data_IF_916622284367
#
_entry.id   IF_916622284367
#
_cell.length_a   1.000
_cell.length_b   1.000
_cell.length_c   1.000
_cell.angle_alpha   90.00
_cell.angle_beta   90.00
_cell.angle_gamma   90.00
#
_symmetry.space_group_name_H-M   'P 1'
#
loop_
_entity.id
_entity.type
_entity.pdbx_description
1 polymer ?
#
# COMPACT_ATOMS: atom_id res chain seq x y z
N UNK A 1 42.86 -3.35 -21.84
CA UNK A 1 41.37 -2.69 -22.47
C UNK A 1 41.05 -1.75 -21.58
N UNK A 2 41.30 -0.25 -21.69
CA UNK A 2 40.23 0.33 -21.02
C UNK A 2 38.92 0.45 -21.01
N UNK A 3 37.82 0.24 -20.03
CA UNK A 3 36.96 0.53 -20.04
C UNK A 3 36.53 1.51 -18.87
N UNK A 4 36.73 2.94 -19.17
CA UNK A 4 36.23 4.03 -18.89
C UNK A 4 34.65 4.26 -18.51
N UNK A 5 34.17 3.75 -17.38
CA UNK A 5 32.60 4.09 -17.01
C UNK A 5 32.62 5.81 -16.58
N UNK A 6 32.09 6.49 -17.14
CA UNK A 6 31.86 7.88 -16.97
C UNK A 6 30.97 8.30 -15.69
N UNK A 7 31.39 8.17 -14.33
CA UNK A 7 30.34 8.40 -13.43
C UNK A 7 30.34 9.58 -13.82
N UNK A 8 28.69 10.39 -13.62
CA UNK A 8 28.38 11.79 -13.85
C UNK A 8 28.41 12.35 -11.95
N UNK A 9 28.54 13.13 -10.96
CA UNK A 9 28.58 13.33 -10.19
C UNK A 9 27.35 14.20 -10.41
N UNK A 10 26.30 13.53 -8.85
CA UNK A 10 25.64 14.83 -8.73
C UNK A 10 25.95 15.65 -7.43
N UNK A 11 25.92 16.58 -7.86
CA UNK A 11 26.89 18.10 -7.01
C UNK A 11 26.02 18.06 -6.10
N UNK A 12 26.30 18.05 -4.08
CA UNK A 12 25.71 18.48 -3.23
C UNK A 12 26.18 18.23 -1.77
N UNK A 13 26.86 19.35 -1.29
CA UNK A 13 27.21 18.92 0.10
C UNK A 13 28.12 19.67 0.09
N UNK A 14 28.77 20.49 1.07
CA UNK A 14 30.10 21.07 1.11
C UNK A 14 30.58 20.71 2.58
N UNK A 15 31.30 19.59 3.29
CA UNK A 15 32.22 19.21 4.63
C UNK A 15 33.12 19.92 4.34
N UNK A 16 33.80 20.13 5.25
CA UNK A 16 35.69 20.88 5.34
C UNK A 16 35.97 18.97 6.22
N UNK A 17 36.94 18.81 5.95
CA UNK A 17 37.35 17.94 7.25
C UNK A 17 39.28 18.17 6.94
N UNK A 18 39.61 17.47 8.63
CA UNK A 18 41.09 18.30 8.46
C UNK A 18 42.05 17.29 8.13
N UNK A 19 43.27 17.35 7.63
CA UNK A 19 43.93 16.56 7.12
C UNK A 19 44.40 15.44 8.06
N UNK A 20 44.41 14.36 8.20
CA UNK A 20 45.05 13.29 8.48
C UNK A 20 44.20 11.64 9.12
N UNK A 21 43.19 11.01 8.73
CA UNK A 21 42.64 10.48 9.27
C UNK A 21 41.92 9.63 8.66
N UNK A 22 42.48 8.18 8.30
CA UNK A 22 41.76 7.42 7.26
C UNK A 22 40.92 6.70 8.21
N UNK A 23 39.44 7.25 8.63
CA UNK A 23 38.11 6.07 8.50
C UNK A 23 37.93 5.24 7.43
N UNK A 24 38.57 4.15 7.90
CA UNK A 24 38.21 3.08 7.04
C UNK A 24 36.48 2.52 7.40
N UNK A 25 35.49 3.11 6.49
CA UNK A 25 34.55 2.33 7.43
C UNK A 25 34.27 0.89 6.79
N UNK A 26 34.42 0.39 8.26
CA UNK A 26 34.24 -1.07 7.77
C UNK A 26 32.98 -1.29 7.49
N UNK A 27 32.30 -1.72 6.34
CA UNK A 27 30.98 -1.91 6.60
C UNK A 27 31.00 -3.33 7.01
N UNK A 28 29.99 -3.42 8.08
CA UNK A 28 29.88 -4.99 8.34
C UNK A 28 29.12 -5.75 7.17
N UNK A 29 29.19 -6.79 6.89
CA UNK A 29 29.00 -8.06 5.76
C UNK A 29 27.59 -8.02 5.96
N UNK A 30 27.07 -7.58 5.77
CA UNK A 30 25.50 -7.41 5.28
C UNK A 30 25.03 -9.16 5.35
N UNK A 31 24.15 -9.62 6.77
CA UNK A 31 23.71 -11.11 6.61
C UNK A 31 22.99 -11.57 5.27
N UNK A 32 23.65 -12.65 4.67
CA UNK A 32 23.26 -12.63 3.54
C UNK A 32 21.60 -13.10 4.03
N UNK A 33 20.43 -12.02 3.37
CA UNK A 33 19.19 -12.47 3.61
C UNK A 33 18.74 -14.10 3.18
N UNK A 34 18.64 -15.06 4.04
CA UNK A 34 18.10 -16.31 3.52
C UNK A 34 16.61 -16.04 3.13
N UNK A 35 16.22 -14.96 1.94
CA UNK A 35 15.04 -15.39 1.10
C UNK A 35 14.49 -16.86 1.02
N UNK A 36 14.09 -17.84 1.40
CA UNK A 36 13.32 -19.35 0.89
C UNK A 36 13.72 -19.79 2.85
N UNK A 37 14.10 -19.81 4.48
CA UNK A 37 14.21 -20.49 4.86
C UNK A 37 12.69 -20.67 5.52
N UNK A 38 11.53 -20.92 4.92
CA UNK A 38 10.34 -20.91 5.67
C UNK A 38 9.34 -22.61 5.82
N UNK A 39 10.72 -23.34 5.40
CA UNK A 39 9.94 -24.46 5.02
C UNK A 39 10.49 -25.72 5.81
N UNK A 40 10.82 -26.10 6.93
CA UNK A 40 11.30 -26.98 7.72
C UNK A 40 10.00 -26.90 8.80
N UNK A 41 9.10 -27.44 8.78
CA UNK A 41 8.55 -28.81 8.54
C UNK A 41 6.96 -28.55 8.44
N UNK A 42 6.35 -28.74 7.00
CA UNK A 42 5.19 -29.59 7.00
C UNK A 42 5.02 -30.82 6.31
N UNK A 43 4.67 -31.65 7.42
CA UNK A 43 4.40 -33.05 6.80
C UNK A 43 3.60 -33.32 5.43
N UNK A 44 4.62 -34.06 4.89
CA UNK A 44 4.91 -34.10 2.86
C UNK A 44 2.87 -34.18 2.74
N UNK A 45 2.22 -35.22 3.39
CA UNK A 45 0.88 -35.93 3.69
C UNK A 45 -0.07 -34.26 3.50
N UNK A 46 0.06 -33.29 4.15
CA UNK A 46 -0.56 -32.29 4.45
C UNK A 46 -0.37 -31.31 3.67
N UNK A 47 0.32 -31.47 3.11
CA UNK A 47 0.70 -30.66 1.64
C UNK A 47 0.09 -31.03 0.65
N UNK A 48 0.32 -32.67 0.79
CA UNK A 48 -0.81 -33.26 -0.44
C UNK A 48 -1.88 -33.20 -0.62
N UNK A 49 -2.88 -33.14 0.91
CA UNK A 49 -4.11 -33.74 1.06
C UNK A 49 -4.88 -31.82 0.46
N UNK A 50 -4.26 -31.12 0.92
CA UNK A 50 -4.27 -29.34 0.42
C UNK A 50 -4.22 -29.38 -1.00
N UNK A 51 -3.24 -29.36 -1.37
CA UNK A 51 -3.15 -29.64 -2.83
C UNK A 51 -4.18 -30.51 -3.48
N UNK A 52 -5.02 -31.45 -3.38
CA UNK A 52 -6.23 -32.24 -3.67
C UNK A 52 -7.71 -31.35 -3.49
N UNK A 53 -7.68 -30.94 -2.31
CA UNK A 53 -8.78 -29.92 -1.82
C UNK A 53 -8.57 -28.93 -2.67
N UNK A 54 -7.55 -27.91 -2.66
CA UNK A 54 -7.69 -26.91 -3.82
C UNK A 54 -7.47 -27.01 -5.19
N UNK A 55 -7.21 -28.17 -6.01
CA UNK A 55 -7.73 -28.31 -7.40
C UNK A 55 -8.63 -28.69 -7.28
N UNK A 56 -9.58 -29.32 -6.41
CA UNK A 56 -10.94 -30.00 -6.27
C UNK A 56 -11.83 -28.91 -6.27
N UNK A 57 -11.52 -28.09 -5.62
CA UNK A 57 -12.10 -26.62 -5.55
C UNK A 57 -12.45 -25.83 -7.28
N UNK A 58 -10.86 -25.88 -7.28
CA UNK A 58 -10.56 -25.15 -8.76
C UNK A 58 -11.30 -26.13 -10.11
N UNK A 59 -11.35 -27.19 -9.98
CA UNK A 59 -11.95 -28.17 -11.19
C UNK A 59 -13.17 -27.94 -11.29
N UNK A 60 -14.10 -27.43 -10.56
CA UNK A 60 -15.34 -27.38 -10.39
C UNK A 60 -15.45 -26.14 -11.07
N UNK A 61 -14.62 -25.40 -11.46
CA UNK A 61 -14.76 -23.45 -11.68
C UNK A 61 -14.17 -23.61 -13.37
N UNK A 62 -14.98 -24.12 -14.11
CA UNK A 62 -14.70 -24.46 -15.25
C UNK A 62 -13.97 -22.92 -16.59
N UNK A 63 -12.87 -22.79 -17.04
CA UNK A 63 -11.78 -21.96 -17.77
C UNK A 63 -11.30 -21.15 -16.80
N UNK A 64 -10.12 -20.63 -16.74
CA UNK A 64 -9.65 -19.54 -16.66
C UNK A 64 -10.08 -18.68 -15.50
N UNK A 65 -9.95 -19.05 -14.14
CA UNK A 65 -9.40 -18.66 -12.69
C UNK A 65 -9.31 -17.00 -13.19
N UNK A 66 -10.37 -16.20 -12.82
CA UNK A 66 -10.55 -14.98 -12.95
C UNK A 66 -9.63 -14.28 -11.63
N UNK A 67 -8.86 -13.24 -12.00
CA UNK A 67 -7.88 -12.50 -10.89
C UNK A 67 -8.17 -12.37 -9.38
N UNK A 68 -9.58 -12.38 -9.47
CA UNK A 68 -10.41 -11.53 -8.33
C UNK A 68 -10.85 -12.76 -7.51
N UNK A 69 -10.85 -13.53 -8.06
CA UNK A 69 -11.71 -15.04 -7.44
C UNK A 69 -10.28 -15.52 -6.81
N UNK A 70 -9.25 -15.47 -7.62
CA UNK A 70 -8.04 -16.10 -6.80
C UNK A 70 -7.49 -15.14 -6.03
N UNK A 71 -7.37 -13.82 -5.54
CA UNK A 71 -7.11 -12.67 -5.09
C UNK A 71 -8.03 -13.56 -3.47
N UNK A 72 -9.65 -13.20 -4.09
CA UNK A 72 -10.12 -13.82 -2.73
C UNK A 72 -9.94 -15.35 -1.97
N UNK A 73 -9.55 -16.34 -2.78
CA UNK A 73 -9.31 -17.78 -1.95
C UNK A 73 -8.09 -17.48 -1.18
N UNK A 74 -6.67 -16.46 -1.53
CA UNK A 74 -5.41 -16.33 -1.39
C UNK A 74 -5.69 -15.63 0.10
N UNK A 75 -6.12 -15.16 0.02
CA UNK A 75 -7.04 -13.94 1.26
C UNK A 75 -7.77 -15.10 2.65
N UNK A 76 -8.31 -16.24 2.03
CA UNK A 76 -8.92 -16.55 2.76
C UNK A 76 -7.78 -17.72 3.28
N UNK A 77 -7.26 -18.15 2.51
CA UNK A 77 -5.83 -19.35 3.07
C UNK A 77 -4.91 -18.64 3.87
N UNK A 78 -4.13 -17.55 3.55
CA UNK A 78 -3.20 -16.66 4.00
C UNK A 78 -2.70 -17.18 5.92
N UNK A 79 -3.57 -17.52 6.59
CA UNK A 79 -3.62 -17.82 7.92
C UNK A 79 -3.28 -18.74 8.21
N UNK A 80 -3.41 -19.94 7.47
CA UNK A 80 -3.45 -21.08 7.27
C UNK A 80 -2.16 -21.97 6.92
N UNK A 81 -1.94 -21.20 5.07
CA UNK A 81 -0.95 -21.35 4.64
C UNK A 81 0.43 -20.23 3.91
N UNK A 82 1.17 -20.74 3.62
CA UNK A 82 1.82 -19.51 2.66
C UNK A 82 1.69 -19.30 1.55
N UNK A 83 1.94 -17.98 0.82
CA UNK A 83 1.19 -17.64 0.30
C UNK A 83 1.86 -18.21 -1.54
N UNK A 84 3.02 -18.77 -1.14
CA UNK A 84 3.70 -18.98 -2.06
C UNK A 84 3.10 -20.29 -2.57
N UNK A 85 2.81 -21.58 -1.67
CA UNK A 85 1.82 -22.93 -1.18
C UNK A 85 0.91 -22.83 -2.70
N UNK A 86 0.19 -22.00 -2.02
CA UNK A 86 -1.33 -21.78 -2.67
C UNK A 86 -1.12 -21.22 -4.14
N UNK A 87 -0.16 -19.93 -4.62
CA UNK A 87 -0.05 -19.69 -6.07
C UNK A 87 0.46 -21.08 -6.69
N UNK A 88 1.40 -21.62 -6.24
CA UNK A 88 2.12 -22.65 -6.85
C UNK A 88 1.11 -23.91 -7.55
N UNK A 89 0.28 -23.93 -6.66
CA UNK A 89 -1.18 -25.10 -7.47
C UNK A 89 -1.91 -24.25 -8.38
N UNK A 90 -2.22 -22.99 -8.43
CA UNK A 90 -2.64 -22.06 -9.54
C UNK A 90 -1.53 -22.10 -10.63
N UNK A 91 -0.31 -22.21 -10.66
CA UNK A 91 1.05 -22.06 -11.46
C UNK A 91 0.91 -20.46 -11.87
N UNK A 92 0.24 -19.37 -10.72
CA UNK A 92 0.63 -18.07 -10.77
C UNK A 92 1.89 -18.09 -10.50
N UNK A 93 2.47 -17.05 -10.36
CA UNK A 93 4.08 -16.41 -10.07
C UNK A 93 3.69 -15.26 -8.39
N UNK A 94 4.64 -15.27 -7.40
CA UNK A 94 4.53 -14.35 -6.63
C UNK A 94 4.45 -12.71 -7.64
N UNK A 95 5.13 -12.93 -7.95
CA UNK A 95 5.31 -11.20 -8.94
C UNK A 95 3.64 -10.50 -9.23
N UNK A 96 3.21 -11.96 -10.18
CA UNK A 96 2.18 -11.77 -10.79
C UNK A 96 0.95 -11.72 -10.04
N UNK A 97 0.71 -12.31 -9.01
CA UNK A 97 -0.28 -12.07 -7.62
C UNK A 97 -0.04 -10.71 -7.23
N UNK A 98 1.27 -10.81 -6.36
CA UNK A 98 0.72 -9.20 -6.11
C UNK A 98 0.71 -7.30 -6.86
N UNK A 99 1.36 -8.56 -8.22
CA UNK A 99 1.03 -6.73 -9.34
C UNK A 99 -0.80 -6.84 -9.73
N UNK A 100 -1.18 -8.07 -9.24
CA UNK A 100 -3.01 -7.96 -9.37
C UNK A 100 -3.57 -7.56 -8.16
N UNK A 101 -2.82 -8.46 -7.43
CA UNK A 101 -2.96 -7.47 -5.96
C UNK A 101 -2.82 -5.95 -5.35
N UNK A 102 -2.15 -5.10 -6.02
CA UNK A 102 -2.18 -4.26 -6.17
C UNK A 102 -2.72 -3.18 -7.29
N UNK A 103 -3.52 -3.88 -7.96
CA UNK A 103 -4.13 -3.02 -8.95
C UNK A 103 -5.86 -3.50 -8.40
N UNK A 104 -5.85 -4.15 -7.31
CA UNK A 104 -7.25 -4.66 -6.70
C UNK A 104 -6.74 -3.37 -5.41
N UNK A 105 -7.24 -2.19 -5.75
CA UNK A 105 -7.27 -0.99 -4.47
C UNK A 105 -7.98 -2.15 -3.15
N UNK A 106 -7.04 -2.26 -2.16
CA UNK A 106 -7.70 -2.70 -0.93
C UNK A 106 -8.85 -2.02 -0.65
N UNK A 107 -9.87 -2.52 -0.02
CA UNK A 107 -11.28 -1.81 0.37
C UNK A 107 -10.72 -0.89 1.32
N UNK A 108 -10.88 0.52 0.72
CA UNK A 108 -10.18 1.88 1.73
C UNK A 108 -11.37 1.36 2.64
N UNK A 109 -11.04 1.39 3.91
CA UNK A 109 -12.23 1.19 4.73
C UNK A 109 -13.60 1.61 4.41
N UNK A 110 -14.62 1.02 3.81
CA UNK A 110 -15.92 1.37 3.20
C UNK A 110 -16.81 2.73 3.93
N UNK A 111 -16.74 2.12 5.65
CA UNK A 111 -16.87 2.36 6.92
C UNK A 111 -16.66 4.09 7.32
N UNK A 112 -15.05 4.24 6.53
CA UNK A 112 -14.39 6.00 7.00
C UNK A 112 -14.55 6.51 6.05
N UNK A 113 -14.71 5.73 4.47
CA UNK A 113 -15.13 6.74 3.27
C UNK A 113 -16.40 7.59 3.75
N UNK A 114 -17.58 6.33 4.06
CA UNK A 114 -19.11 6.61 4.70
C UNK A 114 -18.99 7.78 5.34
N UNK A 115 -17.85 7.62 6.27
CA UNK A 115 -18.11 8.25 7.66
C UNK A 115 -17.78 10.15 7.59
N UNK A 116 -16.43 9.48 6.70
CA UNK A 116 -16.02 11.48 5.92
C UNK A 116 -16.98 12.05 4.99
N UNK A 117 -17.79 11.18 4.42
CA UNK A 117 -18.82 11.64 3.49
C UNK A 117 -19.87 12.14 4.38
N UNK A 118 -20.82 11.88 5.57
CA UNK A 118 -21.14 12.06 6.18
C UNK A 118 -20.91 13.68 7.31
N UNK A 119 -19.79 13.27 7.54
CA UNK A 119 -19.29 14.80 8.16
C UNK A 119 -19.22 16.10 7.05
N UNK A 120 -18.82 15.95 5.75
CA UNK A 120 -18.82 16.35 4.63
C UNK A 120 -19.81 16.93 4.58
N UNK A 121 -21.10 16.43 4.30
CA UNK A 121 -22.21 16.70 4.22
C UNK A 121 -22.97 17.33 5.54
N UNK A 122 -22.93 16.91 6.54
CA UNK A 122 -23.44 17.56 7.94
C UNK A 122 -22.61 19.00 7.86
N UNK A 123 -21.59 19.42 7.86
CA UNK A 123 -21.08 20.48 7.65
C UNK A 123 -21.30 21.22 6.19
N UNK A 124 -22.16 20.99 5.18
CA UNK A 124 -21.92 21.55 3.95
C UNK A 124 -20.38 21.83 3.71
N UNK A 125 -19.61 20.85 3.39
CA UNK A 125 -17.92 21.59 3.01
C UNK A 125 -17.63 22.67 3.35
N UNK A 126 -17.87 22.90 4.76
CA UNK A 126 -16.99 23.64 5.23
C UNK A 126 -15.98 23.59 5.79
N UNK A 127 -15.49 22.43 6.51
CA UNK A 127 -14.94 21.91 7.25
C UNK A 127 -13.31 21.66 6.36
N UNK A 128 -12.30 22.12 7.07
CA UNK A 128 -10.88 21.63 6.18
C UNK A 128 -10.49 20.11 6.16
N UNK A 129 -9.89 19.53 5.62
CA UNK A 129 -9.38 17.96 5.75
C UNK A 129 -8.79 17.91 7.50
N UNK A 130 -8.07 18.92 7.63
CA UNK A 130 -7.59 19.25 8.67
C UNK A 130 -8.20 18.77 10.02
N UNK A 131 -9.53 19.64 9.87
CA UNK A 131 -10.47 19.81 10.76
C UNK A 131 -10.90 18.25 10.75
N UNK A 132 -11.26 17.75 9.37
CA UNK A 132 -11.67 16.42 9.60
C UNK A 132 -10.97 15.21 9.89
N UNK A 133 -9.59 15.26 10.28
CA UNK A 133 -8.52 14.41 10.19
C UNK A 133 -8.32 14.61 11.87
N UNK A 134 -8.67 15.54 12.58
CA UNK A 134 -8.51 16.38 14.24
C UNK A 134 -9.69 15.26 14.40
N UNK A 135 -11.20 15.46 13.97
CA UNK A 135 -12.28 14.56 14.56
C UNK A 135 -12.09 13.43 14.54
N UNK A 136 -11.58 12.49 13.23
CA UNK A 136 -11.70 11.41 12.77
C UNK A 136 -10.23 10.48 14.08
N UNK A 137 -9.51 11.43 14.52
CA UNK A 137 -8.69 10.94 14.88
C UNK A 137 -8.82 10.08 16.12
N UNK A 138 -9.44 10.08 16.96
CA UNK A 138 -10.27 9.81 17.94
C UNK A 138 -10.59 7.76 17.03
N UNK A 139 -10.84 7.32 16.24
CA UNK A 139 -11.22 5.90 15.93
C UNK A 139 -10.47 5.49 14.70
N UNK A 140 -9.70 6.34 14.10
CA UNK A 140 -9.00 5.90 12.67
C UNK A 140 -8.01 7.19 12.49
N UNK A 141 -6.66 6.79 12.33
CA UNK A 141 -5.01 7.32 12.64
C UNK A 141 -5.03 7.46 11.00
N UNK A 142 -5.49 8.21 10.17
CA UNK A 142 -5.52 8.28 8.43
C UNK A 142 -5.49 9.37 8.58
N UNK A 143 -4.83 9.75 7.30
CA UNK A 143 -4.86 11.03 6.75
C UNK A 143 -5.60 11.35 5.70
N UNK A 144 -6.73 11.83 5.92
CA UNK A 144 -7.88 11.73 5.05
C UNK A 144 -8.64 12.99 3.92
N UNK A 145 -7.27 13.55 3.89
CA UNK A 145 -6.87 14.64 2.16
C UNK A 145 -6.79 14.01 0.81
N UNK A 146 -6.18 12.55 1.08
CA UNK A 146 -6.32 11.95 -0.24
C UNK A 146 -7.47 11.51 -0.59
N UNK A 147 -8.26 11.28 0.52
CA UNK A 147 -9.91 10.84 -0.33
C UNK A 147 -10.59 11.35 -0.37
N UNK A 148 -10.76 12.81 0.24
CA UNK A 148 -11.21 14.19 0.13
C UNK A 148 -11.01 14.60 -1.42
N UNK A 149 -9.66 14.65 -1.89
CA UNK A 149 -8.95 14.95 -3.02
C UNK A 149 -9.79 13.91 -4.12
N UNK A 150 -9.65 12.99 -3.98
CA UNK A 150 -10.17 12.09 -4.95
C UNK A 150 -11.57 11.98 -5.18
N UNK A 151 -12.57 12.43 -4.44
CA UNK A 151 -14.31 12.23 -4.56
C UNK A 151 -14.57 14.25 -4.76
N UNK A 152 -13.82 15.05 -4.52
CA UNK A 152 -14.23 16.21 -4.73
C UNK A 152 -14.91 17.00 -3.44
N UNK A 153 -14.54 16.41 -2.35
CA UNK A 153 -15.22 16.56 -1.64
C UNK A 153 -14.22 17.83 -0.68
N UNK A 154 -13.61 18.91 -1.31
CA UNK A 154 -12.47 19.76 -0.97
C UNK A 154 -13.55 21.00 -0.50
N UNK A 155 -12.67 21.57 1.13
CA UNK A 155 -13.35 22.61 1.87
C UNK A 155 -13.97 23.97 0.61
N UNK A 156 -15.42 24.27 0.87
CA UNK A 156 -15.77 25.58 0.19
C UNK A 156 -15.10 26.52 0.63
N UNK A 157 -14.50 27.49 -0.35
CA UNK A 157 -14.36 29.09 0.49
C UNK A 157 -15.38 29.69 0.33
N UNK A 158 -15.53 30.26 1.96
CA UNK A 158 -16.63 31.32 2.32
C UNK A 158 -16.88 32.71 1.23
N UNK A 159 -17.41 32.89 0.57
CA UNK A 159 -17.51 34.32 0.03
C UNK A 159 -17.78 35.35 1.14
N UNK A 160 -16.95 36.33 0.61
CA UNK A 160 -16.62 37.70 1.36
C UNK A 160 -17.68 38.19 1.19
N UNK A 161 -17.63 38.86 2.59
CA UNK A 161 -19.18 39.65 2.53
C UNK A 161 -18.87 40.91 1.95
N UNK A 162 -19.96 41.78 1.22
CA UNK A 162 -19.86 42.58 0.56
C UNK A 162 -19.43 43.77 1.23
N UNK A 163 -18.31 44.65 1.02
CA UNK A 163 -18.08 45.99 1.77
C UNK A 163 -19.39 46.23 2.12
N UNK A 164 -19.47 46.98 3.39
CA UNK A 164 -21.04 47.93 3.63
C UNK A 164 -21.00 49.24 2.99
N UNK A 165 -20.19 49.49 1.92
CA UNK A 165 -20.43 51.14 1.42
C UNK A 165 -21.79 51.75 1.87
N UNK A 166 -21.67 52.74 2.79
CA UNK A 166 -22.56 53.59 3.08
C UNK A 166 -23.28 54.11 2.11
N UNK A 167 -24.54 54.40 2.18
CA UNK A 167 -25.53 55.31 1.51
C UNK A 167 -24.87 56.40 1.07
N UNK A 168 -24.55 56.53 0.35
CA UNK A 168 -23.76 57.87 -0.50
C UNK A 168 -25.14 59.38 -0.03
N UNK A 169 -25.20 60.04 0.90
CA UNK A 169 -25.94 60.80 1.48
C UNK A 169 -25.97 62.26 -0.06
#
# INVERSE_FOLDING_TARGET
MVLKIKARYIHGGAGRYQKGETYHFHQPVGKQYTYGQGMEQLAEVEQLKLQVELLKKVSKLDEKIDKVTLIKLVDYYRYQYLIGFILDCFKVSRSTYYRWKSKIKPPIHDSLIKKVEEICLKHKFMYSHRTITSLLKKEFEIKVYRIMKSRGWLCRTRIKKSPKLGKLY
#
